data_IF_314351205173
#
_entry.id   IF_314351205173
#
_cell.length_a   1.000
_cell.length_b   1.000
_cell.length_c   1.000
_cell.angle_alpha   90.00
_cell.angle_beta   90.00
_cell.angle_gamma   90.00
#
_symmetry.space_group_name_H-M   'P 1'
#
loop_
_entity.id
_entity.type
_entity.pdbx_description
1 polymer ?
#
# COMPACT_ATOMS: atom_id res chain seq x y z
N UNK A 1 -19.03 -12.32 5.50
CA UNK A 1 -20.49 -12.01 4.49
C UNK A 1 -20.90 -13.34 4.51
N UNK A 2 -22.48 -13.51 4.37
CA UNK A 2 -23.39 -14.74 4.17
C UNK A 2 -23.03 -14.83 2.64
N UNK A 3 -24.07 -15.61 1.95
CA UNK A 3 -23.81 -16.26 0.48
C UNK A 3 -25.23 -15.20 -0.13
N UNK A 4 -25.58 -14.11 0.93
CA UNK A 4 -26.41 -13.27 0.50
C UNK A 4 -26.07 -12.22 -0.15
N UNK A 5 -24.54 -11.75 0.83
CA UNK A 5 -24.40 -10.64 0.36
C UNK A 5 -24.28 -10.09 1.90
N UNK A 6 -24.84 -10.55 2.93
CA UNK A 6 -24.98 -9.94 4.65
C UNK A 6 -23.46 -9.81 5.21
N UNK A 7 -23.37 -8.53 5.99
CA UNK A 7 -22.47 -8.95 7.04
C UNK A 7 -22.63 -9.16 8.37
N UNK A 8 -21.71 -10.94 8.27
CA UNK A 8 -22.09 -11.76 9.21
C UNK A 8 -21.18 -11.64 10.54
N UNK A 9 -19.79 -10.84 10.57
CA UNK A 9 -19.00 -10.47 11.34
C UNK A 9 -17.82 -8.95 10.74
N UNK A 10 -17.65 -8.67 11.87
CA UNK A 10 -16.84 -7.39 11.33
C UNK A 10 -15.73 -6.93 12.46
N UNK A 11 -14.58 -6.73 12.25
CA UNK A 11 -13.29 -6.42 13.41
C UNK A 11 -12.66 -5.23 12.07
N UNK A 12 -11.67 -4.55 12.77
CA UNK A 12 -11.07 -3.41 12.59
C UNK A 12 -10.15 -3.46 13.74
N UNK A 13 -8.94 -2.46 12.90
CA UNK A 13 -7.93 -2.34 14.02
C UNK A 13 -7.26 -1.18 13.25
N UNK A 14 -6.66 0.26 14.44
CA UNK A 14 -5.97 1.16 13.70
C UNK A 14 -4.48 1.08 13.78
N UNK A 15 -3.87 1.27 12.88
CA UNK A 15 -2.18 1.03 12.84
C UNK A 15 -1.84 2.53 12.46
N UNK A 16 -0.55 2.77 13.30
CA UNK A 16 0.22 3.99 12.94
C UNK A 16 0.78 4.53 11.75
N UNK A 17 0.24 5.65 11.77
CA UNK A 17 1.05 6.57 10.39
C UNK A 17 2.25 7.54 11.28
N UNK A 18 3.53 7.54 10.44
CA UNK A 18 4.63 8.12 10.33
C UNK A 18 4.67 9.28 9.71
N UNK A 19 5.34 10.28 10.27
CA UNK A 19 6.08 11.25 9.43
C UNK A 19 7.21 11.76 9.41
N UNK A 20 8.15 10.81 8.59
CA UNK A 20 9.50 11.05 8.81
C UNK A 20 9.83 12.24 8.75
N UNK A 21 9.69 13.69 7.85
CA UNK A 21 9.44 14.91 6.95
C UNK A 21 8.42 15.62 6.74
N UNK A 22 8.23 16.73 6.56
CA UNK A 22 7.48 17.50 5.83
C UNK A 22 7.06 16.61 4.60
N UNK A 23 5.32 16.36 4.65
CA UNK A 23 4.98 16.05 3.23
C UNK A 23 5.47 14.25 2.74
N UNK A 24 5.96 13.51 3.98
CA UNK A 24 6.45 12.30 3.92
C UNK A 24 5.32 11.87 4.96
N UNK A 25 4.85 10.43 4.36
CA UNK A 25 3.56 9.96 5.06
C UNK A 25 3.79 8.22 4.80
N UNK A 26 4.78 7.58 5.54
CA UNK A 26 5.00 6.25 5.92
C UNK A 26 3.78 5.38 6.32
N UNK A 27 4.13 3.94 5.95
CA UNK A 27 3.17 2.68 7.52
C UNK A 27 4.35 1.59 7.65
N UNK A 28 4.32 1.16 8.86
CA UNK A 28 5.27 0.13 9.21
C UNK A 28 4.53 -1.33 8.21
N UNK A 29 5.12 -1.86 6.90
CA UNK A 29 4.36 -2.87 6.57
C UNK A 29 4.20 -4.06 7.08
N UNK A 30 5.03 -4.25 7.89
CA UNK A 30 4.70 -5.51 8.89
C UNK A 30 3.25 -5.10 10.09
N UNK A 31 3.42 -3.87 10.19
CA UNK A 31 1.73 -3.98 11.36
C UNK A 31 0.70 -3.56 10.45
N UNK A 32 1.10 -3.94 9.29
CA UNK A 32 -0.17 -3.89 8.22
C UNK A 32 -0.04 -5.14 8.10
N UNK A 33 0.32 -6.04 7.79
CA UNK A 33 0.27 -7.67 7.77
C UNK A 33 -0.61 -8.01 9.21
N UNK A 34 0.32 -7.99 10.12
CA UNK A 34 -0.28 -8.42 11.66
C UNK A 34 -1.72 -7.90 11.85
N UNK A 35 -1.99 -6.74 11.70
CA UNK A 35 -3.20 -6.15 11.82
C UNK A 35 -4.10 -6.50 11.22
N UNK A 36 -3.90 -6.80 10.15
CA UNK A 36 -4.72 -7.82 8.89
C UNK A 36 -5.06 -9.23 9.55
N UNK A 37 -4.28 -9.65 9.62
CA UNK A 37 -4.16 -11.34 10.49
C UNK A 37 -4.78 -10.92 11.46
N UNK A 38 -4.94 -10.37 12.32
CA UNK A 38 -5.27 -10.59 13.63
C UNK A 38 -6.86 -9.79 13.40
N UNK A 39 -7.53 -8.90 12.64
CA UNK A 39 -8.45 -8.74 12.66
C UNK A 39 -9.46 -9.97 11.60
N UNK A 40 -8.96 -10.26 10.83
CA UNK A 40 -9.48 -11.93 10.24
C UNK A 40 -9.59 -12.74 10.78
N UNK A 41 -8.61 -13.19 12.37
CA UNK A 41 -9.30 -14.01 13.32
C UNK A 41 -10.08 -13.70 14.07
N UNK A 42 -9.91 -12.29 14.58
CA UNK A 42 -11.19 -12.16 15.46
C UNK A 42 -12.64 -11.84 14.78
N UNK A 43 -12.44 -11.52 13.78
CA UNK A 43 -13.87 -11.45 12.93
C UNK A 43 -14.30 -13.06 12.77
N UNK A 44 -13.50 -14.62 12.62
CA UNK A 44 -13.91 -15.62 12.63
C UNK A 44 -14.44 -15.83 14.02
N UNK A 45 -13.40 -15.59 15.33
CA UNK A 45 -14.02 -15.97 16.57
C UNK A 45 -15.07 -15.83 17.16
N UNK A 46 -15.59 -13.93 16.44
CA UNK A 46 -16.74 -13.70 17.05
C UNK A 46 -17.94 -14.29 16.60
N UNK A 47 -17.48 -15.50 15.81
CA UNK A 47 -18.95 -15.88 15.26
C UNK A 47 -18.44 -17.30 15.53
N UNK A 48 -17.87 -18.01 16.46
CA UNK A 48 -17.34 -19.54 16.82
C UNK A 48 -16.78 -19.92 15.06
N UNK A 49 -16.89 -19.34 14.31
CA UNK A 49 -16.01 -19.60 12.80
C UNK A 49 -14.62 -20.49 12.59
N UNK A 50 -14.33 -21.10 11.73
CA UNK A 50 -12.99 -21.50 11.11
C UNK A 50 -12.40 -21.17 10.12
N UNK A 51 -11.36 -21.51 9.83
CA UNK A 51 -10.87 -21.10 8.37
C UNK A 51 -11.77 -22.47 7.43
N UNK A 52 -12.07 -23.35 7.62
CA UNK A 52 -12.77 -24.17 6.85
C UNK A 52 -14.26 -23.89 6.49
N UNK A 53 -14.55 -23.29 7.02
CA UNK A 53 -16.00 -22.07 6.80
C UNK A 53 -16.02 -21.44 6.16
N UNK A 54 -15.16 -20.83 5.27
CA UNK A 54 -14.38 -19.42 4.32
C UNK A 54 -14.73 -19.56 3.36
N UNK A 55 -15.73 -19.92 2.13
CA UNK A 55 -15.55 -20.07 0.95
C UNK A 55 -14.51 -19.43 0.16
N UNK A 56 -14.32 -18.13 0.07
CA UNK A 56 -13.82 -17.44 -0.37
C UNK A 56 -13.26 -15.60 0.29
N UNK A 57 -12.20 -15.35 -0.43
CA UNK A 57 -11.15 -13.58 0.41
C UNK A 57 -11.56 -12.95 -0.89
N UNK A 58 -12.20 -11.82 -0.69
CA UNK A 58 -12.16 -10.75 -1.37
C UNK A 58 -11.21 -9.52 -0.61
N UNK A 59 -10.51 -9.35 -1.16
CA UNK A 59 -9.29 -8.39 -1.29
C UNK A 59 -9.52 -7.05 -1.65
N UNK A 60 -9.73 -5.41 -0.66
CA UNK A 60 -9.45 -4.80 -1.58
C UNK A 60 -8.28 -4.19 -0.83
N UNK A 61 -7.68 -2.80 -1.32
CA UNK A 61 -6.02 -2.63 -0.54
C UNK A 61 -6.50 -0.80 -0.96
N UNK A 62 -5.27 -0.33 0.01
CA UNK A 62 -4.79 1.10 0.25
C UNK A 62 -4.27 0.90 -0.90
N UNK A 63 -4.42 1.54 -2.16
CA UNK A 63 -4.04 1.90 -3.18
C UNK A 63 -2.89 2.89 -3.54
N UNK A 64 -2.44 2.76 -4.56
CA UNK A 64 -1.00 3.68 -4.61
C UNK A 64 0.32 3.52 -3.42
N UNK A 65 -0.17 2.72 -2.49
CA UNK A 65 0.98 2.56 -1.30
C UNK A 65 1.66 1.51 -1.76
N UNK A 66 2.96 2.37 -2.07
CA UNK A 66 4.03 1.39 -2.29
C UNK A 66 5.25 0.62 -1.18
N UNK A 67 4.90 -0.76 -1.46
CA UNK A 67 5.77 -1.37 -0.76
C UNK A 67 7.04 -2.29 -1.61
N UNK A 68 7.96 -2.43 -1.09
CA UNK A 68 9.33 -3.07 -2.03
C UNK A 68 9.64 -4.10 -0.76
N UNK A 69 9.71 -5.19 -1.33
CA UNK A 69 10.28 -6.46 0.08
C UNK A 69 11.77 -7.50 -1.08
N UNK A 70 12.53 -8.00 -0.50
CA UNK A 70 13.08 -8.68 -1.03
C UNK A 70 12.52 -10.42 -1.14
N UNK A 71 12.32 -10.90 -2.46
CA UNK A 71 12.08 -12.19 -2.79
C UNK A 71 12.39 -13.19 -2.45
N UNK A 72 13.63 -13.31 -1.96
CA UNK A 72 14.16 -14.38 -1.25
C UNK A 72 13.92 -14.43 0.46
N UNK A 73 14.15 -13.31 0.95
CA UNK A 73 13.75 -13.30 2.25
C UNK A 73 12.37 -13.13 3.04
N UNK A 74 12.17 -12.01 1.91
CA UNK A 74 10.13 -11.17 2.19
C UNK A 74 10.72 -10.31 3.56
N UNK A 75 11.45 -9.67 3.41
CA UNK A 75 12.10 -8.66 4.17
C UNK A 75 11.47 -7.42 3.32
N UNK A 76 11.45 -6.31 4.25
CA UNK A 76 11.05 -5.24 3.38
C UNK A 76 12.30 -4.12 3.24
N UNK A 77 12.49 -3.78 2.38
CA UNK A 77 13.71 -2.74 1.52
C UNK A 77 13.52 -1.97 2.18
N UNK A 78 11.88 -0.70 2.52
CA UNK A 78 11.57 0.33 2.88
C UNK A 78 10.46 0.30 3.81
N UNK A 79 10.22 0.90 4.66
CA UNK A 79 8.65 0.94 4.89
C UNK A 79 7.56 1.53 3.88
N UNK A 80 6.44 1.52 3.88
CA UNK A 80 5.51 1.95 2.82
C UNK A 80 5.54 2.91 3.01
N UNK A 81 5.34 3.81 1.63
CA UNK A 81 5.47 4.82 1.06
C UNK A 81 4.03 5.06 0.78
N UNK A 82 2.90 6.19 1.57
CA UNK A 82 1.74 5.93 1.32
C UNK A 82 1.20 6.75 0.46
N UNK A 83 0.10 6.90 -0.06
CA UNK A 83 -0.50 7.52 -0.99
C UNK A 83 -0.49 9.09 -0.98
N UNK A 84 -0.61 9.30 -0.01
CA UNK A 84 -0.56 11.12 0.67
C UNK A 84 0.74 11.40 0.49
N UNK A 85 2.23 10.29 0.24
CA UNK A 85 3.26 11.25 0.49
C UNK A 85 3.86 11.96 -0.58
N UNK A 86 4.47 13.20 -0.24
CA UNK A 86 4.76 14.18 -1.36
C UNK A 86 6.39 14.09 -1.81
N UNK A 87 7.09 13.18 -1.16
CA UNK A 87 8.33 12.94 -1.58
C UNK A 87 8.80 12.94 -2.93
N UNK A 88 7.88 12.69 -3.35
CA UNK A 88 8.28 12.72 -5.25
C UNK A 88 7.70 13.38 -5.69
N UNK A 89 7.38 14.32 -5.38
CA UNK A 89 6.74 15.69 -6.46
C UNK A 89 8.02 16.76 -6.74
N UNK A 90 8.87 17.07 -6.54
CA UNK A 90 9.51 17.90 -7.34
C UNK A 90 10.20 16.68 -8.48
N UNK A 91 10.55 15.59 -8.10
CA UNK A 91 10.46 15.04 -9.70
C UNK A 91 9.53 14.87 -10.40
N UNK A 92 7.99 14.72 -9.71
CA UNK A 92 7.36 14.97 -11.08
C UNK A 92 6.54 16.05 -11.95
N UNK A 93 7.44 17.26 -11.34
CA UNK A 93 6.93 18.34 -11.56
C UNK A 93 8.92 18.66 -12.69
N UNK A 94 9.39 17.94 -12.33
CA UNK A 94 10.10 17.78 -14.10
C UNK A 94 10.06 16.54 -14.76
N UNK A 95 9.24 15.71 -14.81
CA UNK A 95 9.08 15.17 -15.83
C UNK A 95 7.64 16.13 -16.15
N UNK A 96 7.41 16.50 -15.34
CA UNK A 96 6.17 17.32 -16.26
C UNK A 96 6.81 18.19 -17.20
N UNK A 97 7.41 19.11 -16.96
CA UNK A 97 8.40 20.42 -17.13
C UNK A 97 9.45 19.44 -18.16
N UNK A 98 9.93 18.40 -19.02
CA UNK A 98 10.29 17.39 -19.86
C UNK A 98 9.05 17.13 -20.86
N UNK A 99 8.08 17.06 -20.76
CA UNK A 99 6.91 17.03 -21.71
C UNK A 99 6.53 15.50 -21.92
N UNK A 100 6.75 14.65 -20.33
CA UNK A 100 6.58 13.25 -20.36
C UNK A 100 5.10 13.00 -19.96
N UNK A 101 4.07 14.12 -19.96
CA UNK A 101 2.61 13.88 -19.39
C UNK A 101 1.77 13.30 -20.23
N UNK A 102 1.68 14.08 -21.51
CA UNK A 102 0.95 13.61 -22.50
C UNK A 102 1.09 11.64 -22.82
N UNK A 103 2.66 11.88 -22.85
CA UNK A 103 3.04 10.27 -23.16
C UNK A 103 2.51 9.29 -22.00
N UNK A 104 2.51 9.66 -21.19
CA UNK A 104 2.12 9.00 -19.47
C UNK A 104 0.83 8.90 -19.79
N UNK A 105 -0.58 9.77 -19.58
CA UNK A 105 -1.24 9.75 -19.81
C UNK A 105 -2.12 9.20 -20.57
N UNK A 106 -1.42 9.07 -22.50
CA UNK A 106 -1.87 8.07 -23.19
C UNK A 106 -1.36 6.83 -22.64
N UNK A 107 -0.56 6.52 -22.32
CA UNK A 107 -0.70 4.71 -21.98
C UNK A 107 -1.14 4.21 -20.58
N UNK A 108 -1.33 5.26 -19.83
CA UNK A 108 -1.84 4.42 -18.35
C UNK A 108 -2.81 5.22 -17.91
N UNK A 109 -3.85 6.52 -18.65
CA UNK A 109 -5.00 7.08 -18.34
C UNK A 109 -4.45 7.66 -17.03
N UNK A 110 -3.16 7.33 -16.78
CA UNK A 110 -3.13 8.40 -15.10
C UNK A 110 -2.41 10.18 -15.66
N UNK A 111 -2.29 10.96 -14.82
CA UNK A 111 -1.10 11.89 -14.27
C UNK A 111 0.42 11.58 -14.49
N UNK A 112 0.66 12.84 -13.98
CA UNK A 112 2.19 12.56 -13.63
C UNK A 112 2.16 13.18 -11.95
N UNK A 113 1.97 12.33 -10.97
CA UNK A 113 1.81 13.04 -9.33
C UNK A 113 2.41 12.16 -8.65
N UNK A 114 3.34 12.38 -7.37
CA UNK A 114 3.33 11.93 -6.21
C UNK A 114 2.32 10.92 -5.52
N UNK A 115 0.90 10.92 -5.92
CA UNK A 115 0.14 9.98 -5.76
C UNK A 115 0.53 8.50 -6.52
N UNK A 116 0.75 8.40 -7.46
CA UNK A 116 1.18 6.95 -8.19
C UNK A 116 2.59 6.51 -7.61
N UNK A 117 2.48 4.91 -7.99
CA UNK A 117 3.52 4.25 -7.29
C UNK A 117 4.59 4.46 -7.82
N UNK A 118 4.70 4.62 -9.21
CA UNK A 118 5.99 4.78 -10.40
C UNK A 118 7.30 5.25 -9.65
N UNK A 119 7.10 6.76 -8.77
CA UNK A 119 7.86 7.75 -8.68
C UNK A 119 8.11 7.25 -7.45
N UNK A 120 7.56 7.18 -6.16
CA UNK A 120 7.91 6.39 -5.43
C UNK A 120 9.08 5.22 -5.28
N UNK A 121 8.40 3.92 -6.26
CA UNK A 121 9.64 2.85 -6.51
C UNK A 121 10.63 3.34 -7.15
N UNK A 122 10.84 4.38 -7.74
CA UNK A 122 11.69 5.07 -8.45
C UNK A 122 12.81 5.72 -7.14
N UNK A 123 12.32 6.14 -6.37
CA UNK A 123 12.30 6.86 -5.39
C UNK A 123 13.37 5.71 -3.88
N UNK A 124 12.52 4.58 -3.89
CA UNK A 124 13.32 4.00 -3.29
C UNK A 124 14.42 3.29 -3.89
N UNK A 125 14.74 2.63 -5.05
CA UNK A 125 15.57 2.15 -5.69
C UNK A 125 16.56 3.57 -5.48
N UNK A 126 16.59 4.78 -6.04
CA UNK A 126 17.61 5.39 -5.65
C UNK A 126 18.20 6.19 -4.81
N UNK A 127 17.30 6.03 -3.39
CA UNK A 127 17.88 6.72 -2.42
C UNK A 127 17.16 5.30 -1.01
N UNK A 128 17.48 3.83 -1.16
CA UNK A 128 17.49 2.78 -0.07
C UNK A 128 19.06 2.12 -0.55
N UNK A 129 19.96 2.25 0.46
CA UNK A 129 21.31 1.19 0.02
C UNK A 129 20.27 0.26 -0.33
N UNK A 130 21.04 -0.70 -1.23
CA UNK A 130 20.92 -2.54 -1.83
C UNK A 130 19.63 -1.97 -2.25
N UNK A 131 18.64 -1.35 -2.31
CA UNK A 131 17.40 -1.61 -3.47
C UNK A 131 17.29 -2.21 -4.87
N UNK A 132 18.54 -2.22 -5.09
CA UNK A 132 18.99 -2.14 -6.77
C UNK A 132 19.83 -3.73 -6.79
#
# INVERSE_FOLDING_TARGET
>A
FSAQGLPVASCQQEFKQYFPKDGWVEHAGEEIWLTTLQVCRDALARKGLNAADIAAIGITTQRETTLVWDAASGDLVHPAIVWQDRRTADYCAELKAAGHEANVSARTGLLIDPYFSATKLRWILDNVPGAR
#
